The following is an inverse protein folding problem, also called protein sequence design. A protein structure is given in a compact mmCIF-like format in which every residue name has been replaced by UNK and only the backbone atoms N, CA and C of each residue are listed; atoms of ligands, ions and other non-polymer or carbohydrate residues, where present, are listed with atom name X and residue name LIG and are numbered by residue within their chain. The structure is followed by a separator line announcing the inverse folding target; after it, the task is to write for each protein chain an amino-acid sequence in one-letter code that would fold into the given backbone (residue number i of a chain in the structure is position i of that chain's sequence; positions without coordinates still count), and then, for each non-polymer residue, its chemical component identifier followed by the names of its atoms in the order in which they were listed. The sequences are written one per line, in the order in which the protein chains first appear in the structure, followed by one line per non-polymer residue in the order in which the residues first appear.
data_IF_320472781919
#
_entry.id   IF_320472781919
#
_cell.length_a   1.000
_cell.length_b   1.000
_cell.length_c   1.000
_cell.angle_alpha   90.00
_cell.angle_beta   90.00
_cell.angle_gamma   90.00
#
_symmetry.space_group_name_H-M   'P 1'
#
loop_
_entity.id
_entity.type
_entity.pdbx_description
1 polymer ?
#
# COMPACT_ATOMS: atom_id res chain seq x y z
N UNK A 1 -6.73 -4.78 -33.77
CA UNK A 1 -5.75 -5.04 -32.80
C UNK A 1 -5.89 -4.28 -31.49
N UNK A 2 -6.89 -5.08 -30.60
CA UNK A 2 -7.46 -4.64 -29.16
C UNK A 2 -6.41 -4.71 -28.08
N UNK A 3 -5.84 -3.95 -27.61
CA UNK A 3 -5.29 -3.45 -26.63
C UNK A 3 -5.87 -4.09 -25.30
N UNK A 4 -5.10 -5.05 -24.06
CA UNK A 4 -5.96 -5.66 -23.17
C UNK A 4 -6.32 -4.67 -21.81
N UNK A 5 -7.08 -3.65 -22.51
CA UNK A 5 -6.83 -2.62 -21.70
C UNK A 5 -8.45 -2.88 -20.26
N UNK A 6 -9.08 -3.88 -20.57
CA UNK A 6 -10.02 -4.18 -19.42
C UNK A 6 -9.66 -5.23 -18.26
N UNK A 7 -8.36 -5.62 -18.48
CA UNK A 7 -8.21 -7.20 -17.66
C UNK A 7 -7.53 -6.30 -16.44
N UNK A 8 -6.76 -5.43 -16.73
CA UNK A 8 -5.86 -4.68 -15.52
C UNK A 8 -6.31 -3.42 -15.01
N UNK A 9 -7.71 -2.62 -15.74
CA UNK A 9 -8.70 -1.64 -14.80
C UNK A 9 -9.63 -2.42 -14.04
N UNK A 10 -9.95 -3.61 -14.50
CA UNK A 10 -10.55 -4.31 -13.45
C UNK A 10 -9.64 -4.80 -12.57
N UNK A 11 -8.78 -5.21 -12.04
CA UNK A 11 -8.11 -5.64 -10.99
C UNK A 11 -7.49 -4.64 -9.98
N UNK A 12 -7.09 -3.62 -10.55
CA UNK A 12 -7.09 -2.30 -9.26
C UNK A 12 -8.40 -1.96 -9.01
N UNK A 13 -9.39 -1.71 -9.47
CA UNK A 13 -11.29 -1.60 -8.77
C UNK A 13 -11.30 -1.83 -7.52
N UNK A 14 -10.81 -3.37 -7.67
CA UNK A 14 -10.84 -4.60 -6.67
C UNK A 14 -9.99 -4.59 -5.68
N UNK A 15 -9.19 -3.64 -5.81
CA UNK A 15 -8.09 -3.92 -4.72
C UNK A 15 -8.13 -2.68 -3.83
N UNK A 16 -9.23 -2.08 -3.86
CA UNK A 16 -9.42 -0.96 -2.74
C UNK A 16 -8.41 -0.23 -2.32
N UNK A 17 -7.71 0.35 -3.14
CA UNK A 17 -7.02 1.84 -3.17
C UNK A 17 -7.79 2.89 -2.71
N UNK A 18 -8.25 3.05 -1.57
CA UNK A 18 -8.46 4.27 -1.54
C UNK A 18 -8.03 5.20 -1.03
N UNK A 19 -7.88 6.84 -1.70
CA UNK A 19 -7.20 8.12 -1.10
C UNK A 19 -8.11 8.97 -0.13
N UNK A 20 -7.78 9.61 1.00
CA UNK A 20 -8.22 10.25 2.20
C UNK A 20 -7.19 11.44 1.99
N UNK A 21 -8.29 12.50 1.23
CA UNK A 21 -7.71 13.87 1.80
C UNK A 21 -7.65 14.52 2.98
N UNK A 22 -8.55 14.25 3.72
CA UNK A 22 -8.22 14.86 5.05
C UNK A 22 -7.18 14.18 6.08
N UNK A 23 -6.33 12.82 5.91
CA UNK A 23 -4.87 12.23 6.39
C UNK A 23 -3.94 13.45 6.01
N UNK A 24 -3.26 13.07 6.97
CA UNK A 24 -1.89 14.29 6.93
C UNK A 24 -0.95 13.96 6.19
N UNK A 25 -0.98 12.61 5.90
CA UNK A 25 -0.06 12.11 4.64
C UNK A 25 -0.25 12.52 3.57
N UNK A 26 1.09 13.31 2.87
CA UNK A 26 0.97 13.42 1.91
C UNK A 26 0.31 12.30 0.84
N UNK A 27 -0.58 12.61 -0.34
CA UNK A 27 -0.83 11.80 -1.63
C UNK A 27 -0.41 11.03 -2.05
N UNK A 28 0.44 11.27 -2.38
CA UNK A 28 1.50 10.27 -2.96
C UNK A 28 2.16 9.15 -2.38
N UNK A 29 2.11 9.65 -0.69
CA UNK A 29 2.90 8.50 0.32
C UNK A 29 1.73 6.90 0.32
N UNK A 30 0.23 7.55 0.29
CA UNK A 30 -1.13 6.93 0.60
C UNK A 30 -1.12 6.29 -0.79
N UNK A 31 -1.18 6.72 -2.00
CA UNK A 31 -0.60 5.67 -3.46
C UNK A 31 0.44 4.82 -3.33
N UNK A 32 1.34 5.31 -2.81
CA UNK A 32 2.57 4.27 -2.57
C UNK A 32 2.53 3.33 -1.31
N UNK A 33 2.35 3.49 -0.54
CA UNK A 33 1.34 2.79 0.58
C UNK A 33 0.32 1.91 0.18
N UNK A 34 -0.71 2.04 -0.78
CA UNK A 34 -2.05 1.28 -0.38
C UNK A 34 -1.58 0.35 -2.13
N UNK A 35 -0.59 0.63 -3.19
CA UNK A 35 -0.50 -0.31 -3.96
C UNK A 35 0.93 -1.21 -3.58
N UNK A 36 1.84 -1.23 -2.57
CA UNK A 36 2.54 -1.81 -2.08
C UNK A 36 1.38 -2.58 -0.68
N UNK A 37 0.85 -2.35 -0.28
CA UNK A 37 -0.16 -3.16 0.44
C UNK A 37 -1.31 -4.27 -0.74
N UNK A 38 -1.71 -3.67 -1.87
CA UNK A 38 -2.17 -4.63 -2.58
C UNK A 38 -1.13 -5.88 -2.92
N UNK A 39 0.11 -5.22 -3.30
CA UNK A 39 1.14 -6.24 -4.36
C UNK A 39 1.15 -7.23 -2.74
N UNK A 40 2.14 -6.66 -1.98
CA UNK A 40 1.98 -7.94 -0.86
C UNK A 40 0.59 -8.68 -0.14
N UNK A 41 -0.46 -8.24 -0.47
CA UNK A 41 -1.61 -8.93 -0.17
C UNK A 41 -1.79 -10.27 -1.12
N UNK A 42 -0.93 -10.21 -2.20
CA UNK A 42 -1.09 -10.16 -3.30
C UNK A 42 -2.68 -10.22 -5.06
N UNK A 43 -3.25 -9.18 -4.35
CA UNK A 43 -4.32 -8.79 -4.94
C UNK A 43 -3.38 -7.75 -6.61
N UNK A 44 -2.21 -7.72 -6.17
CA UNK A 44 -1.43 -7.04 -7.46
C UNK A 44 -0.59 -8.65 -7.50
N UNK A 45 -0.71 -9.35 -8.31
CA UNK A 45 0.39 -10.53 -8.85
C UNK A 45 1.57 -10.05 -9.61
N UNK A 46 2.76 -10.77 -8.85
CA UNK A 46 4.31 -10.63 -9.86
C UNK A 46 3.79 -10.49 -11.00
N UNK A 47 4.78 -9.65 -11.76
CA UNK A 47 4.50 -9.86 -13.41
C UNK A 47 3.24 -9.12 -13.93
N UNK A 48 2.56 -8.56 -12.77
CA UNK A 48 0.92 -8.19 -13.38
C UNK A 48 1.40 -6.55 -13.67
N UNK A 49 0.57 -6.39 -14.84
CA UNK A 49 0.32 -4.57 -15.59
C UNK A 49 -0.37 -3.69 -14.50
N UNK A 50 0.29 -2.95 -14.05
CA UNK A 50 -0.25 -1.78 -13.73
C UNK A 50 -0.52 -0.79 -14.11
N UNK A 51 -1.92 0.31 -14.07
CA UNK A 51 -2.61 1.08 -14.93
C UNK A 51 -1.22 2.25 -15.35
N UNK A 52 -1.43 3.25 -16.24
CA UNK A 52 -0.31 4.34 -16.36
C UNK A 52 -0.96 5.30 -15.49
N UNK A 53 0.26 6.00 -15.57
CA UNK A 53 0.22 7.48 -14.24
C UNK A 53 -1.04 8.04 -14.39
N UNK A 54 -1.63 8.24 -15.94
CA UNK A 54 -2.40 8.93 -16.25
C UNK A 54 -4.03 8.46 -15.89
N UNK A 55 -4.01 6.63 -16.07
CA UNK A 55 -5.49 6.45 -15.77
C UNK A 55 -5.43 6.24 -14.12
N UNK A 56 -4.59 5.82 -14.08
CA UNK A 56 -4.66 5.86 -12.16
C UNK A 56 -4.66 7.39 -11.56
N UNK A 57 -4.19 8.15 -11.96
CA UNK A 57 -4.78 9.56 -11.60
C UNK A 57 -5.91 10.07 -11.73
N UNK A 58 -6.43 9.73 -13.19
CA UNK A 58 -8.02 9.99 -13.50
C UNK A 58 -8.84 8.97 -12.86
N UNK A 59 -8.51 7.94 -12.36
CA UNK A 59 -9.05 6.73 -11.41
C UNK A 59 -9.76 7.91 -10.45
N UNK A 60 -8.37 7.55 -9.57
CA UNK A 60 -8.23 8.71 -8.22
C UNK A 60 -8.95 9.93 -8.20
N UNK A 61 -9.20 10.28 -9.29
CA UNK A 61 -9.21 11.98 -9.35
C UNK A 61 -7.99 12.82 -8.64
N UNK A 62 -7.02 12.80 -8.72
CA UNK A 62 -5.61 13.36 -8.26
C UNK A 62 -4.79 13.56 -9.53
N UNK A 63 -3.48 14.57 -8.99
CA UNK A 63 -2.63 14.86 -9.99
C UNK A 63 -1.96 13.82 -10.48
N UNK A 64 -1.70 13.94 -11.73
CA UNK A 64 -0.13 12.70 -12.57
C UNK A 64 0.79 12.87 -11.87
N UNK A 65 1.39 14.01 -11.57
CA UNK A 65 2.56 14.07 -10.96
C UNK A 65 2.55 13.84 -9.39
N UNK A 66 1.45 13.46 -8.66
CA UNK A 66 1.18 12.76 -7.20
C UNK A 66 1.89 11.11 -7.70
N UNK A 67 1.04 10.87 -8.74
CA UNK A 67 1.14 8.99 -9.25
C UNK A 67 2.16 8.67 -9.35
N UNK A 68 2.69 9.94 -10.50
CA UNK A 68 4.24 9.68 -11.23
C UNK A 68 5.55 9.30 -9.83
N UNK A 69 5.01 10.39 -8.71
CA UNK A 69 6.06 10.17 -7.30
C UNK A 69 6.07 9.15 -6.83
N UNK A 70 4.70 8.67 -6.44
CA UNK A 70 4.39 7.01 -6.11
C UNK A 70 5.16 5.81 -6.53
N UNK A 71 5.16 6.12 -8.26
CA UNK A 71 5.54 4.82 -8.99
C UNK A 71 7.07 5.15 -9.22
N UNK A 72 7.12 5.98 -8.74
CA UNK A 72 9.00 6.12 -8.80
C UNK A 72 9.51 5.53 -7.86
N UNK A 73 8.83 5.53 -6.14
CA UNK A 73 9.60 5.07 -5.15
C UNK A 73 8.72 4.32 -5.12
N UNK A 74 7.80 3.38 -5.62
CA UNK A 74 7.73 1.72 -5.81
C UNK A 74 8.69 0.78 -6.40
N UNK A 75 9.37 1.54 -7.64
CA UNK A 75 10.60 1.42 -8.67
C UNK A 75 11.57 1.40 -7.57
N UNK A 76 12.43 2.56 -7.06
CA UNK A 76 13.08 2.30 -6.30
C UNK A 76 13.13 1.35 -4.95
N UNK A 77 11.96 0.74 -4.60
CA UNK A 77 11.83 -0.04 -3.75
C UNK A 77 11.87 -1.20 -4.71
N UNK A 78 11.92 -1.77 -5.80
CA UNK A 78 12.12 -2.86 -6.42
C UNK A 78 10.71 -3.83 -6.36
N UNK A 79 9.54 -2.82 -5.94
CA UNK A 79 7.87 -3.12 -6.18
C UNK A 79 7.61 -3.28 -7.37
N UNK A 80 7.86 -2.08 -8.12
CA UNK A 80 7.57 -2.14 -9.56
C UNK A 80 8.43 -2.01 -10.87
N UNK A 81 8.32 -2.18 -11.88
CA UNK A 81 9.19 -2.20 -12.56
C UNK A 81 8.51 -1.33 -13.92
N UNK A 82 9.50 -0.56 -14.47
CA UNK A 82 8.89 -0.24 -15.90
C UNK A 82 10.03 -0.79 -16.97
N UNK A 83 8.79 -1.37 -17.96
CA UNK A 83 9.70 -1.76 -19.25
C UNK A 83 9.62 -0.71 -20.68
N UNK A 84 10.70 -0.35 -20.80
CA UNK A 84 10.65 0.63 -22.02
C UNK A 84 9.28 0.33 -23.14
N UNK A 85 8.64 1.08 -23.25
CA UNK A 85 7.53 0.87 -24.53
C UNK A 85 6.55 -0.07 -24.19
N UNK A 86 6.39 -0.69 -23.10
CA UNK A 86 5.29 -1.97 -22.95
C UNK A 86 4.40 -1.30 -21.01
N UNK A 87 4.89 -0.58 -20.98
CA UNK A 87 4.32 -0.05 -18.89
C UNK A 87 5.09 -0.20 -17.94
N UNK A 88 4.62 -0.60 -16.79
CA UNK A 88 4.82 -0.18 -15.93
C UNK A 88 4.04 -1.99 -14.95
N UNK A 89 5.05 -2.63 -14.51
CA UNK A 89 5.12 -3.92 -14.14
C UNK A 89 5.14 -4.36 -12.89
N UNK A 90 4.17 -4.92 -11.68
CA UNK A 90 4.68 -5.37 -10.99
C UNK A 90 6.16 -6.28 -10.81
N UNK A 91 7.29 -6.44 -10.08
CA UNK A 91 8.29 -7.11 -10.49
C UNK A 91 7.80 -8.69 -10.47
N UNK A 92 8.59 -9.58 -11.09
CA UNK A 92 8.31 -10.82 -11.34
C UNK A 92 8.53 -12.00 -9.32
N UNK A 93 9.60 -11.23 -9.03
CA UNK A 93 9.89 -11.26 -7.44
C UNK A 93 10.33 -9.97 -7.08
N UNK A 94 8.94 -9.43 -6.44
CA UNK A 94 9.13 -8.30 -5.41
C UNK A 94 9.79 -8.99 -3.95
N UNK A 95 10.21 -8.07 -3.70
CA UNK A 95 10.43 -7.99 -2.40
C UNK A 95 8.91 -8.19 -1.40
N UNK A 96 8.64 -9.67 -1.81
CA UNK A 96 7.35 -10.23 -0.83
C UNK A 96 8.61 -10.13 0.80
N UNK A 97 8.58 -9.37 1.57
CA UNK A 97 9.47 -9.80 2.65
C UNK A 97 8.99 -11.07 3.23
N UNK A 98 10.26 -11.90 3.25
CA UNK A 98 10.40 -13.12 3.25
C UNK A 98 9.85 -13.32 4.65
N UNK A 99 8.81 -14.54 4.98
CA UNK A 99 8.33 -14.35 6.27
C UNK A 99 8.91 -14.25 7.46
N UNK A 100 10.55 -14.77 7.39
CA UNK A 100 11.14 -14.54 8.26
C UNK A 100 11.45 -12.65 8.21
N UNK A 101 12.12 -12.12 7.23
CA UNK A 101 11.77 -10.90 7.43
C UNK A 101 10.73 -9.78 7.63
N UNK A 102 9.46 -10.50 7.53
CA UNK A 102 7.94 -9.92 7.67
C UNK A 102 8.03 -10.14 9.11
N UNK A 103 8.36 -11.33 9.84
CA UNK A 103 8.46 -11.37 11.46
C UNK A 103 9.36 -10.86 12.27
N UNK A 104 10.51 -10.41 11.47
CA UNK A 104 11.48 -9.50 12.17
C UNK A 104 11.03 -8.49 12.00
N UNK A 105 10.60 -7.58 11.82
CA UNK A 105 10.01 -6.23 11.21
C UNK A 105 9.04 -5.99 12.51
N UNK A 106 8.38 -7.21 12.58
CA UNK A 106 7.01 -6.93 13.03
C UNK A 106 7.30 -7.13 14.85
N UNK A 107 8.46 -8.08 14.66
CA UNK A 107 9.48 -8.48 16.49
C UNK A 107 9.43 -6.66 16.77
N UNK A 108 10.60 -6.14 15.72
CA UNK A 108 11.17 -4.64 15.88
C UNK A 108 9.83 -3.67 16.25
N UNK A 109 8.72 -3.98 15.39
CA UNK A 109 7.72 -2.71 15.85
C UNK A 109 7.08 -3.17 16.68
N UNK A 110 7.02 -4.29 17.54
CA UNK A 110 6.26 -4.88 18.69
C UNK A 110 7.17 -4.32 20.23
N UNK A 111 9.01 -4.50 19.66
CA UNK A 111 9.64 -3.82 20.66
C UNK A 111 9.57 -2.15 21.00
N UNK A 112 9.70 -1.40 20.03
CA UNK A 112 9.32 -0.13 20.54
C UNK A 112 7.96 0.16 20.71
N UNK A 113 6.57 -0.73 20.19
CA UNK A 113 5.79 -0.04 21.42
C UNK A 113 5.54 -0.96 22.72
N UNK A 114 6.66 -1.82 22.86
CA UNK A 114 7.04 -1.66 24.36
C UNK A 114 7.64 -0.69 25.23
N UNK A 115 8.87 -0.55 24.61
CA UNK A 115 9.35 0.43 25.37
C UNK A 115 8.30 2.04 25.20
N UNK A 116 7.65 2.42 24.47
CA UNK A 116 7.18 3.18 24.87
C UNK A 116 5.83 2.97 25.95
N UNK A 117 5.70 1.70 25.89
CA UNK A 117 4.10 1.53 26.82
C UNK A 117 5.23 1.61 28.20
N UNK A 118 6.03 0.90 28.18
CA UNK A 118 6.84 0.81 29.56
C UNK A 118 7.49 2.28 29.99
N UNK A 119 7.80 3.15 28.97
CA UNK A 119 8.23 4.67 29.66
C UNK A 119 6.94 5.55 29.71
N UNK A 120 5.94 5.32 29.76
CA UNK A 120 4.33 5.61 30.19
C UNK A 120 3.65 4.91 31.37
N UNK A 121 4.72 3.94 31.74
CA UNK A 121 4.04 2.80 33.01
C UNK A 121 2.87 1.88 32.76
N UNK A 122 2.81 2.05 31.52
CA UNK A 122 1.46 1.12 30.77
C UNK A 122 1.86 -0.24 31.24
N UNK A 123 0.91 -1.14 31.71
CA UNK A 123 1.14 -2.81 31.80
C UNK A 123 0.85 -3.28 30.53
N UNK A 124 1.28 -4.80 30.35
CA UNK A 124 0.83 -5.27 28.91
C UNK A 124 -0.22 -5.45 28.24
N UNK A 125 -0.86 -5.18 29.10
CA UNK A 125 -2.83 -5.45 29.12
C UNK A 125 -3.50 -4.08 28.32
N UNK A 126 -2.58 -3.03 28.74
CA UNK A 126 -2.89 -1.38 28.68
C UNK A 126 -2.05 -1.42 26.91
N UNK A 127 -1.12 -1.54 26.83
CA UNK A 127 -0.54 -1.93 25.57
C UNK A 127 -1.19 -2.70 24.45
N UNK A 128 -1.58 -3.67 24.36
CA UNK A 128 -2.55 -4.56 23.65
C UNK A 128 -3.98 -4.11 23.68
N UNK A 129 -4.62 -3.69 24.79
CA UNK A 129 -5.73 -3.00 24.45
C UNK A 129 -5.54 -1.65 23.15
N UNK A 130 -4.35 -1.01 23.78
CA UNK A 130 -4.40 0.22 22.96
C UNK A 130 -4.17 -0.32 21.37
N UNK A 131 -3.02 -1.08 21.08
CA UNK A 131 -2.76 -1.98 20.03
C UNK A 131 -4.43 -1.87 18.90
N UNK A 132 -4.97 -2.81 19.54
CA UNK A 132 -6.33 -3.38 19.23
C UNK A 132 -6.86 -1.93 19.19
N UNK A 133 -7.01 -0.73 19.65
CA UNK A 133 -7.83 0.22 19.28
C UNK A 133 -7.61 0.88 18.67
N UNK A 134 -6.28 1.08 17.88
CA UNK A 134 -5.33 1.49 17.01
C UNK A 134 -5.89 0.54 15.50
N UNK A 135 -5.83 -0.61 15.59
CA UNK A 135 -6.69 -1.42 14.29
C UNK A 135 -7.92 -1.10 14.30
N UNK A 136 -8.91 -1.14 15.16
CA UNK A 136 -10.31 -0.81 15.12
C UNK A 136 -10.31 0.18 14.35
N UNK A 137 -9.82 1.47 14.78
CA UNK A 137 -9.89 2.56 13.97
C UNK A 137 -9.58 2.67 12.69
N UNK A 138 -8.38 2.15 12.43
CA UNK A 138 -7.87 1.77 11.01
C UNK A 138 -8.61 1.18 10.15
N UNK A 139 -9.83 0.15 10.87
CA UNK A 139 -10.79 -0.54 10.06
C UNK A 139 -12.08 -0.10 9.98
N UNK A 140 -12.34 1.21 10.63
CA UNK A 140 -13.79 1.77 10.76
C UNK A 140 -13.39 3.21 9.79
N UNK A 141 -12.25 3.30 9.50
CA UNK A 141 -11.93 4.44 8.34
C UNK A 141 -12.13 4.02 7.37
N UNK A 142 -13.34 2.68 7.25
CA UNK A 142 -14.17 2.81 5.52
C UNK A 142 -15.28 2.77 5.97
N UNK A 143 -15.61 3.98 5.13
CA UNK A 143 -16.80 4.21 5.05
C UNK A 143 -18.02 3.56 4.23
N UNK A 144 -18.77 2.57 4.95
CA UNK A 144 -20.07 1.97 3.90
C UNK A 144 -20.94 2.57 3.41
N UNK A 145 -20.85 2.49 1.90
CA UNK A 145 -21.64 3.48 1.15
C UNK A 145 -23.02 2.45 0.99
N UNK A 146 -24.21 3.19 1.27
CA UNK A 146 -25.59 2.42 0.99
C UNK A 146 -25.34 3.12 -0.31
#
# INVERSE_FOLDING_TARGET
MLYRYSDTLTAVSRSGLRIDTADPRPLWRQVEEGLAACIAAGALAPGAAVPSVRELAQELRINPGTVARAYQRLVDRKLLETRRGDGTYVVESPPVLHAAERRERLIQAAARLADLATALGASPGEAYTALDEAFRRQRQDVPEET
#
